data_IF_024259791504
#
_entry.id   IF_024259791504
#
_cell.length_a   1.000
_cell.length_b   1.000
_cell.length_c   1.000
_cell.angle_alpha   90.00
_cell.angle_beta   90.00
_cell.angle_gamma   90.00
#
_symmetry.space_group_name_H-M   'P 1'
#
loop_
_entity.id
_entity.type
_entity.pdbx_description
1 polymer ?
#
# COMPACT_ATOMS: atom_id res chain seq x y z
N UNK A 1 4.34 -26.21 22.55
CA UNK A 1 4.77 -27.50 23.08
C UNK A 1 6.36 -27.81 22.91
N UNK A 2 7.27 -26.93 22.16
CA UNK A 2 8.32 -26.55 22.71
C UNK A 2 9.56 -25.96 22.96
N UNK A 3 8.78 -25.61 24.24
CA UNK A 3 9.25 -24.12 25.26
C UNK A 3 9.61 -23.05 24.45
N UNK A 4 8.59 -22.43 23.36
CA UNK A 4 9.50 -21.87 22.39
C UNK A 4 10.59 -21.41 22.05
N UNK A 5 11.01 -22.71 21.66
CA UNK A 5 12.32 -22.65 20.46
C UNK A 5 12.23 -22.98 19.03
N UNK A 6 10.66 -23.41 18.46
CA UNK A 6 10.54 -23.49 17.34
C UNK A 6 9.90 -22.32 16.99
N UNK A 7 9.99 -22.10 15.36
CA UNK A 7 9.40 -20.76 14.72
C UNK A 7 10.54 -20.24 14.41
N UNK A 8 10.75 -18.72 13.95
CA UNK A 8 11.65 -18.19 13.33
C UNK A 8 11.92 -16.71 14.66
N UNK A 9 13.16 -16.49 14.62
CA UNK A 9 13.42 -15.20 15.48
C UNK A 9 13.83 -13.79 14.81
N UNK A 10 13.54 -14.01 13.65
CA UNK A 10 13.70 -13.03 13.12
C UNK A 10 12.24 -12.14 12.18
N UNK A 11 11.70 -11.85 12.81
CA UNK A 11 10.10 -11.25 11.78
C UNK A 11 9.99 -10.20 11.12
N UNK A 12 10.96 -9.19 11.20
CA UNK A 12 10.92 -8.26 10.90
C UNK A 12 9.64 -7.60 11.44
N UNK A 13 9.15 -7.39 12.18
CA UNK A 13 7.52 -7.27 13.13
C UNK A 13 7.65 -5.94 13.97
N UNK A 14 6.58 -5.23 13.54
CA UNK A 14 6.40 -3.70 14.99
C UNK A 14 5.40 -4.10 15.56
N UNK A 15 5.66 -3.78 17.16
CA UNK A 15 4.27 -4.12 17.74
C UNK A 15 3.71 -2.70 18.11
N UNK A 16 3.99 -1.53 17.59
CA UNK A 16 3.90 0.03 17.87
C UNK A 16 3.31 0.00 19.33
N UNK A 17 4.32 -0.62 20.03
CA UNK A 17 4.62 0.20 21.29
C UNK A 17 4.24 -0.50 22.51
N UNK A 18 3.24 -1.72 21.99
CA UNK A 18 2.33 -2.97 22.78
C UNK A 18 2.48 -4.46 22.52
N UNK A 19 3.04 -5.04 23.59
CA UNK A 19 3.33 -6.31 22.98
C UNK A 19 1.58 -7.66 23.29
N UNK A 20 0.97 -7.67 22.05
CA UNK A 20 -0.21 -8.48 21.99
C UNK A 20 -2.02 -7.76 21.94
N UNK A 21 -2.93 -7.65 22.25
CA UNK A 21 -3.78 -7.16 22.05
C UNK A 21 -4.20 -5.98 22.99
N UNK A 22 -4.15 -4.95 22.55
CA UNK A 22 -4.82 -3.07 23.67
C UNK A 22 -5.91 -2.83 23.36
N UNK A 23 -6.45 -2.22 24.02
CA UNK A 23 -7.16 -1.28 23.77
C UNK A 23 -7.09 0.51 23.48
N UNK A 24 -5.79 0.77 23.48
CA UNK A 24 -5.14 1.71 23.01
C UNK A 24 -5.66 2.45 22.23
N UNK A 25 -6.44 3.48 21.66
CA UNK A 25 -6.75 3.92 20.74
C UNK A 25 -5.66 4.31 19.41
N UNK A 26 -4.53 5.01 19.92
CA UNK A 26 -3.33 5.13 19.08
C UNK A 26 -2.98 4.05 18.91
N UNK A 27 -2.24 2.98 19.55
CA UNK A 27 -1.83 2.01 19.02
C UNK A 27 -2.53 0.93 17.76
N UNK A 28 -3.72 0.66 18.81
CA UNK A 28 -4.83 0.17 17.54
C UNK A 28 -4.93 1.00 16.14
N UNK A 29 -4.81 2.33 16.23
CA UNK A 29 -5.17 2.98 14.35
C UNK A 29 -3.69 2.45 13.73
N UNK A 30 -2.68 3.09 14.52
CA UNK A 30 -1.18 2.80 14.43
C UNK A 30 -1.23 1.30 13.30
N UNK A 31 -2.03 0.26 14.21
CA UNK A 31 -2.10 -0.84 13.60
C UNK A 31 -2.80 -1.22 12.73
N UNK A 32 -4.04 -0.69 12.26
CA UNK A 32 -4.88 -0.81 11.04
C UNK A 32 -3.97 0.06 10.07
N UNK A 33 -3.54 1.20 10.51
CA UNK A 33 -2.94 2.25 8.89
C UNK A 33 -1.80 0.94 8.65
N UNK A 34 -0.71 0.42 9.57
CA UNK A 34 0.02 -0.30 9.32
C UNK A 34 -0.65 -1.90 7.98
N UNK A 35 -1.70 -2.46 8.31
CA UNK A 35 -2.17 -3.49 7.82
C UNK A 35 -2.80 -2.99 6.67
N UNK A 36 -3.52 -1.71 6.16
CA UNK A 36 -3.48 -0.97 5.42
C UNK A 36 -2.13 -0.56 4.55
N UNK A 37 -1.33 -0.23 4.97
CA UNK A 37 -0.08 0.15 3.94
C UNK A 37 -0.07 -1.66 3.13
N UNK A 38 0.14 -2.31 4.28
CA UNK A 38 0.58 -3.74 4.06
C UNK A 38 0.19 -4.12 2.52
N UNK A 39 -1.27 -4.40 2.44
CA UNK A 39 -2.19 -4.53 1.79
C UNK A 39 -2.26 -3.51 0.60
N UNK A 40 -1.92 -2.64 0.39
CA UNK A 40 -1.44 -1.83 -0.39
C UNK A 40 -0.43 -1.91 -0.97
N UNK A 41 0.58 -2.66 -1.16
CA UNK A 41 2.05 -2.04 -0.81
C UNK A 41 1.56 -3.55 -1.86
N UNK A 42 1.31 -4.51 -1.31
CA UNK A 42 0.94 -5.81 -2.50
C UNK A 42 0.11 -5.98 -3.30
N UNK A 43 -0.96 -5.43 -3.34
CA UNK A 43 -1.75 -5.05 -4.31
C UNK A 43 -1.66 -3.87 -5.23
N UNK A 44 -0.78 -3.47 -4.95
CA UNK A 44 -0.54 -2.32 -5.79
C UNK A 44 1.08 -2.31 -6.64
N UNK A 45 1.72 -2.93 -6.26
CA UNK A 45 3.18 -3.79 -6.51
C UNK A 45 2.87 -4.73 -7.77
N UNK A 46 3.68 -4.12 -8.72
CA UNK A 46 3.85 -5.16 -9.81
C UNK A 46 4.67 -6.79 -9.34
N UNK A 47 3.90 -7.33 -10.50
CA UNK A 47 3.71 -9.06 -10.25
C UNK A 47 2.32 -9.72 -9.91
N UNK A 48 2.81 -11.01 -9.47
CA UNK A 48 1.64 -11.65 -8.49
C UNK A 48 1.66 -11.99 -7.28
N UNK A 49 0.74 -11.26 -6.89
CA UNK A 49 0.58 -10.60 -5.53
C UNK A 49 -0.28 -12.50 -4.92
N UNK A 50 0.78 -12.70 -3.82
CA UNK A 50 0.05 -13.87 -2.94
C UNK A 50 -0.56 -12.92 -1.53
N UNK A 51 -1.64 -13.00 -0.88
CA UNK A 51 -2.17 -12.97 0.26
C UNK A 51 -2.87 -14.36 1.08
N UNK A 52 -2.05 -14.68 2.28
CA UNK A 52 -2.37 -15.48 3.12
C UNK A 52 -4.19 -15.20 4.03
N UNK A 53 -4.80 -16.28 3.88
CA UNK A 53 -6.08 -16.46 3.76
C UNK A 53 -6.22 -15.97 5.32
N UNK A 54 -7.36 -14.93 5.63
CA UNK A 54 -7.70 -14.76 6.97
C UNK A 54 -7.06 -13.05 6.86
N UNK A 55 -6.10 -12.86 6.25
CA UNK A 55 -5.25 -11.41 5.96
C UNK A 55 -6.17 -10.26 5.90
N UNK A 56 -7.10 -10.55 4.91
CA UNK A 56 -8.53 -10.04 4.21
C UNK A 56 -9.40 -9.41 5.65
N UNK A 57 -9.42 -10.21 6.70
CA UNK A 57 -10.11 -9.93 7.60
C UNK A 57 -9.13 -9.29 9.16
N UNK A 58 -8.10 -9.67 8.89
CA UNK A 58 -7.37 -8.78 10.18
C UNK A 58 -6.89 -10.10 11.29
N UNK A 59 -7.32 -11.62 10.40
CA UNK A 59 -6.73 -12.70 11.54
C UNK A 59 -6.08 -12.81 12.42
N UNK A 60 -5.77 -13.47 13.42
CA UNK A 60 -4.84 -13.07 14.63
C UNK A 60 -4.31 -14.36 15.20
N UNK A 61 -3.20 -15.01 15.09
CA UNK A 61 -2.79 -16.05 15.54
C UNK A 61 -2.30 -16.14 16.77
N UNK A 62 -2.24 -14.64 17.46
CA UNK A 62 -2.48 -14.37 19.39
C UNK A 62 -0.66 -13.97 19.45
N UNK A 63 0.04 -13.99 18.26
CA UNK A 63 1.46 -13.68 18.20
C UNK A 63 2.36 -15.27 17.44
N UNK A 64 1.67 -16.18 17.24
CA UNK A 64 2.02 -17.27 17.26
C UNK A 64 2.64 -17.64 15.75
N UNK A 65 3.88 -17.21 15.91
CA UNK A 65 4.32 -17.32 13.70
C UNK A 65 5.11 -18.71 13.74
N UNK A 66 4.41 -20.05 14.24
CA UNK A 66 4.70 -21.18 13.97
C UNK A 66 3.36 -22.13 14.12
N UNK A 67 2.43 -21.95 14.12
CA UNK A 67 0.97 -23.12 14.42
C UNK A 67 0.93 -23.99 13.53
N UNK A 68 1.51 -24.26 13.79
CA UNK A 68 1.68 -25.47 12.45
C UNK A 68 1.04 -27.03 13.13
N UNK A 69 0.82 -27.01 14.52
CA UNK A 69 0.56 -28.35 15.52
C UNK A 69 -1.15 -27.72 16.16
N UNK A 70 -1.89 -26.35 15.50
CA UNK A 70 -2.52 -25.83 16.06
C UNK A 70 -3.89 -26.07 15.20
N UNK A 71 -5.39 -26.86 15.75
CA UNK A 71 -6.62 -27.77 15.53
C UNK A 71 -7.76 -26.85 15.82
N UNK A 72 -7.05 -25.35 16.62
CA UNK A 72 -8.32 -24.79 17.23
C UNK A 72 -8.68 -23.45 16.74
N UNK A 73 -9.02 -22.53 17.47
CA UNK A 73 -9.53 -21.39 17.34
C UNK A 73 -8.34 -20.14 17.21
N UNK A 74 -7.11 -20.59 17.01
CA UNK A 74 -5.65 -20.37 16.57
C UNK A 74 -5.48 -19.78 15.19
N UNK A 75 -5.72 -21.36 14.71
CA UNK A 75 -5.53 -21.18 13.36
C UNK A 75 -6.84 -21.40 12.34
N UNK A 76 -8.04 -21.75 13.28
CA UNK A 76 -9.49 -21.38 12.15
C UNK A 76 -9.52 -20.34 11.74
N UNK A 77 -10.29 -19.77 10.60
CA UNK A 77 -10.53 -18.49 10.70
C UNK A 77 -12.30 -17.83 10.96
N UNK A 78 -11.86 -16.75 11.62
CA UNK A 78 -13.33 -16.45 12.08
C UNK A 78 -14.62 -16.06 11.21
N UNK A 79 -15.16 -16.29 11.32
CA UNK A 79 -16.40 -15.86 10.64
C UNK A 79 -17.20 -14.70 11.34
N UNK A 80 -17.51 -14.61 12.60
CA UNK A 80 -18.40 -13.57 12.83
C UNK A 80 -17.28 -12.17 13.44
N UNK A 81 -17.45 -11.62 12.16
CA UNK A 81 -16.48 -10.24 12.16
C UNK A 81 -16.89 -8.71 13.20
N UNK A 82 -15.94 -8.44 13.11
CA UNK A 82 -15.95 -7.28 13.91
C UNK A 82 -15.56 -5.96 13.14
N UNK A 83 -16.78 -4.68 12.94
CA UNK A 83 -16.71 -3.75 12.03
C UNK A 83 -15.65 -3.51 11.61
N UNK A 84 -14.65 -3.35 12.77
CA UNK A 84 -13.37 -3.04 11.52
C UNK A 84 -12.66 -3.80 10.76
N UNK A 85 -12.62 -5.27 10.86
CA UNK A 85 -12.76 -6.16 9.95
C UNK A 85 -13.00 -6.45 8.73
N UNK A 86 -14.91 -6.12 8.73
CA UNK A 86 -15.27 -5.80 7.84
C UNK A 86 -14.93 -4.50 6.84
N UNK A 87 -14.39 -3.72 7.52
CA UNK A 87 -13.54 -2.51 7.06
C UNK A 87 -12.75 -3.01 6.32
N UNK A 88 -11.72 -3.78 6.54
CA UNK A 88 -10.75 -4.15 6.16
C UNK A 88 -10.91 -5.33 5.27
N UNK A 89 -12.03 -5.86 4.91
CA UNK A 89 -12.30 -6.83 4.01
C UNK A 89 -12.88 -6.14 2.75
N UNK A 90 -13.88 -4.81 3.33
CA UNK A 90 -14.06 -3.90 2.23
C UNK A 90 -12.97 -3.06 1.43
N UNK A 91 -11.69 -3.27 2.19
CA UNK A 91 -10.76 -2.22 1.68
C UNK A 91 -10.06 -3.55 0.71
N UNK A 92 -9.69 -4.51 1.09
CA UNK A 92 -8.99 -5.74 0.22
C UNK A 92 -9.65 -5.82 -0.89
N UNK A 93 -10.83 -5.80 -0.87
CA UNK A 93 -11.91 -6.54 -1.83
C UNK A 93 -11.94 -5.02 -3.12
N UNK A 94 -12.13 -4.15 -2.32
CA UNK A 94 -11.68 -2.65 -3.26
C UNK A 94 -10.09 -2.45 -4.27
N UNK A 95 -9.19 -3.04 -3.49
CA UNK A 95 -7.65 -3.60 -3.73
C UNK A 95 -7.42 -4.41 -4.79
N UNK A 96 -8.27 -5.39 -4.64
CA UNK A 96 -8.38 -6.54 -5.85
C UNK A 96 -8.77 -6.16 -6.80
N UNK A 97 -9.85 -5.85 -7.18
CA UNK A 97 -11.30 -5.10 -7.67
C UNK A 97 -10.37 -4.01 -8.81
N UNK A 98 -9.81 -3.69 -8.22
CA UNK A 98 -9.02 -1.91 -8.86
C UNK A 98 -7.63 -2.42 -9.69
N UNK A 99 -6.87 -3.68 -9.27
CA UNK A 99 -5.86 -4.21 -9.78
C UNK A 99 -6.29 -5.12 -11.26
N UNK A 100 -7.67 -5.68 -10.50
CA UNK A 100 -7.99 -6.33 -12.08
C UNK A 100 -8.40 -5.54 -13.12
N UNK A 101 -8.60 -3.63 -12.48
CA UNK A 101 -9.01 -3.11 -13.78
C UNK A 101 -8.02 -2.34 -14.03
N UNK A 102 -7.09 -2.31 -13.46
CA UNK A 102 -5.64 -1.04 -14.06
C UNK A 102 -4.49 -2.25 -14.26
N UNK A 103 -4.32 -2.02 -15.70
CA UNK A 103 -2.98 -2.51 -16.48
C UNK A 103 -2.15 -2.30 -15.55
N UNK A 104 -1.56 -0.61 -15.84
CA UNK A 104 -0.49 0.17 -14.97
C UNK A 104 0.02 -0.55 -14.01
N UNK A 105 -0.61 -1.42 -13.29
CA UNK A 105 0.30 -2.50 -11.96
C UNK A 105 -0.35 -3.91 -12.23
N UNK A 106 0.04 -4.52 -13.38
CA UNK A 106 -0.17 -5.94 -13.88
C UNK A 106 0.79 -5.53 -15.08
N UNK A 107 2.15 -5.07 -15.13
CA UNK A 107 2.76 -5.04 -16.22
C UNK A 107 3.16 -6.57 -16.63
N UNK A 108 3.35 -7.18 -17.75
CA UNK A 108 3.86 -8.25 -18.33
C UNK A 108 5.53 -8.52 -18.62
N UNK A 109 6.14 -7.61 -18.76
CA UNK A 109 7.55 -6.75 -18.98
C UNK A 109 7.89 -5.74 -18.09
N UNK A 110 9.42 -5.88 -17.83
CA UNK A 110 9.64 -4.54 -16.96
C UNK A 110 9.69 -3.60 -18.27
N UNK A 111 9.74 -2.55 -17.49
CA UNK A 111 10.18 -0.98 -18.12
C UNK A 111 11.25 -1.28 -18.46
N UNK A 112 11.88 -0.31 -19.78
CA UNK A 112 13.06 -0.31 -20.25
C UNK A 112 13.25 1.58 -20.32
N UNK A 113 14.44 2.14 -19.49
CA UNK A 113 14.67 3.37 -19.53
C UNK A 113 14.10 4.23 -20.92
N UNK A 114 13.93 5.12 -21.16
CA UNK A 114 13.56 5.68 -22.50
C UNK A 114 12.92 4.79 -23.44
N UNK A 115 12.35 3.78 -23.13
CA UNK A 115 11.68 3.50 -24.14
C UNK A 115 10.30 3.12 -23.69
N UNK A 116 8.96 2.91 -24.56
CA UNK A 116 7.59 2.67 -24.72
C UNK A 116 7.76 0.81 -24.83
N UNK A 117 7.24 0.57 -23.78
CA UNK A 117 6.73 -1.25 -24.74
C UNK A 117 5.54 -1.64 -24.33
N UNK A 118 4.98 -2.61 -25.55
CA UNK A 118 3.31 -2.08 -25.26
C UNK A 118 2.99 -3.11 -24.19
N UNK A 119 3.75 -3.83 -23.49
CA UNK A 119 3.41 -4.77 -22.38
C UNK A 119 4.03 -4.26 -20.83
N UNK A 120 4.61 -3.12 -20.95
CA UNK A 120 5.62 -2.88 -19.92
C UNK A 120 4.52 -1.71 -19.42
N UNK A 121 5.00 -1.04 -18.27
CA UNK A 121 4.00 -0.08 -17.42
C UNK A 121 5.41 1.30 -17.70
N UNK A 122 4.76 2.35 -18.32
CA UNK A 122 5.92 4.22 -17.85
C UNK A 122 5.53 3.62 -16.67
N UNK A 123 7.12 4.10 -16.08
CA UNK A 123 7.00 4.83 -14.76
C UNK A 123 7.60 6.24 -14.67
N UNK A 124 7.42 7.02 -14.08
CA UNK A 124 7.75 8.21 -13.27
C UNK A 124 7.94 8.26 -12.03
N UNK A 125 8.98 8.68 -11.38
CA UNK A 125 9.29 8.89 -9.95
C UNK A 125 9.78 10.57 -9.55
N UNK A 126 9.00 11.06 -8.63
CA UNK A 126 9.12 12.12 -7.87
C UNK A 126 8.82 11.97 -6.54
N UNK A 127 9.74 13.30 -6.00
CA UNK A 127 9.85 13.37 -4.48
C UNK A 127 9.01 13.51 -4.30
N UNK A 128 8.95 14.07 -2.73
CA UNK A 128 7.83 14.90 -2.03
C UNK A 128 7.39 15.89 -2.66
N UNK A 129 8.55 16.88 -3.15
CA UNK A 129 8.02 18.39 -3.80
C UNK A 129 7.44 18.23 -5.12
N UNK A 130 7.07 16.94 -5.51
CA UNK A 130 6.71 16.83 -7.21
C UNK A 130 7.94 16.84 -8.18
N UNK A 131 8.69 16.93 -7.63
CA UNK A 131 9.68 17.00 -8.88
C UNK A 131 10.30 15.17 -8.99
N UNK A 132 10.99 15.52 -10.53
CA UNK A 132 11.57 14.36 -10.61
C UNK A 132 12.59 13.79 -10.17
N UNK A 133 12.91 12.37 -9.42
CA UNK A 133 14.15 12.19 -8.71
C UNK A 133 15.06 12.10 -9.18
N UNK A 134 15.98 12.81 -8.73
CA UNK A 134 17.43 12.72 -9.16
C UNK A 134 18.23 11.61 -8.62
N UNK A 135 19.86 11.08 -9.16
CA UNK A 135 20.33 10.09 -8.42
C UNK A 135 20.45 10.19 -7.17
N UNK A 136 20.97 11.59 -6.86
CA UNK A 136 21.21 11.54 -5.48
C UNK A 136 19.82 11.62 -4.27
N UNK A 137 18.55 11.59 -4.81
CA UNK A 137 17.58 11.54 -4.43
C UNK A 137 17.34 9.98 -4.10
N UNK A 138 17.60 9.31 -5.18
CA UNK A 138 17.85 7.78 -5.09
C UNK A 138 18.72 7.00 -4.12
N UNK A 139 19.93 7.88 -3.83
CA UNK A 139 21.15 7.30 -3.60
C UNK A 139 20.80 7.75 -1.84
N UNK A 140 19.91 9.27 -1.15
CA UNK A 140 19.78 9.48 -0.30
C UNK A 140 18.80 8.41 0.62
N UNK A 141 19.56 7.92 1.82
CA UNK A 141 18.55 7.43 2.98
C UNK A 141 17.40 8.23 3.51
N UNK A 142 17.87 9.69 3.54
CA UNK A 142 16.95 10.64 3.98
C UNK A 142 15.62 10.72 3.09
N UNK A 143 15.60 10.44 1.85
CA UNK A 143 14.73 10.31 0.99
C UNK A 143 13.67 8.97 1.12
N UNK A 144 12.78 9.14 1.90
CA UNK A 144 11.43 8.39 2.44
C UNK A 144 10.31 8.65 2.08
N UNK A 145 9.95 9.89 1.46
CA UNK A 145 8.92 10.09 0.86
C UNK A 145 8.75 10.10 -0.91
N UNK A 146 8.65 9.09 -1.31
CA UNK A 146 8.40 9.18 -3.07
C UNK A 146 6.98 9.10 -3.53
N UNK A 147 6.77 9.54 -4.97
CA UNK A 147 5.63 9.25 -5.33
C UNK A 147 6.06 8.58 -6.30
N UNK A 148 5.55 7.57 -7.17
CA UNK A 148 5.43 6.95 -8.60
C UNK A 148 3.80 6.70 -9.01
N UNK A 149 4.27 7.43 -10.57
CA UNK A 149 3.10 7.26 -11.44
C UNK A 149 3.55 6.41 -12.36
N UNK A 150 2.41 5.72 -12.56
CA UNK A 150 2.20 4.38 -13.37
C UNK A 150 1.38 4.69 -14.54
N UNK A 151 1.57 4.44 -15.59
CA UNK A 151 0.79 4.37 -16.69
C UNK A 151 1.22 3.21 -17.70
N UNK A 152 -0.35 2.86 -17.87
CA UNK A 152 -0.57 1.09 -18.71
C UNK A 152 0.25 1.93 -20.11
N UNK A 153 1.12 1.14 -20.93
CA UNK A 153 1.29 1.09 -22.19
C UNK A 153 0.59 -0.41 -22.92
N UNK A 154 -0.49 -0.55 -21.87
CA UNK A 154 -1.51 -2.21 -22.56
C UNK A 154 -1.86 -1.52 -23.70
N UNK A 155 -1.81 -1.84 -25.45
CA UNK A 155 -2.95 -1.47 -26.53
C UNK A 155 -3.77 -2.50 -26.06
N UNK A 156 -4.28 -3.42 -25.68
CA UNK A 156 -5.14 -4.57 -25.80
C UNK A 156 -6.13 -3.72 -24.28
N UNK A 157 -5.13 -3.68 -23.34
CA UNK A 157 -6.37 -3.94 -22.00
C UNK A 157 -6.88 -2.11 -21.52
N UNK A 158 -6.19 -1.47 -22.57
CA UNK A 158 -6.56 -0.09 -22.61
C UNK A 158 -5.91 0.80 -21.47
N UNK A 159 -5.94 2.13 -21.84
CA UNK A 159 -4.67 3.42 -21.26
C UNK A 159 -5.53 3.74 -19.58
N UNK A 160 -4.76 3.65 -19.33
CA UNK A 160 -5.07 3.79 -17.46
C UNK A 160 -3.63 4.60 -16.94
N UNK A 161 -4.08 5.62 -16.15
CA UNK A 161 -3.31 6.01 -15.04
C UNK A 161 -3.26 5.96 -13.77
N UNK A 162 -2.16 5.92 -12.92
CA UNK A 162 -2.52 5.94 -11.55
C UNK A 162 -0.94 6.87 -10.95
N UNK A 163 -1.55 7.48 -9.50
CA UNK A 163 -0.14 7.84 -9.12
C UNK A 163 -0.21 7.24 -7.33
N UNK A 164 0.50 6.72 -6.78
CA UNK A 164 1.19 6.28 -5.21
C UNK A 164 2.10 6.98 -5.16
N UNK A 165 1.83 7.45 -3.73
CA UNK A 165 2.41 8.14 -2.87
C UNK A 165 2.61 7.58 -1.71
N UNK A 166 3.92 7.20 -1.37
CA UNK A 166 4.55 6.20 -0.64
C UNK A 166 5.49 7.17 0.45
N UNK A 167 4.87 7.81 1.92
CA UNK A 167 5.71 8.14 2.96
C UNK A 167 6.09 7.33 4.15
N UNK A 168 7.32 7.33 4.21
CA UNK A 168 8.05 6.09 5.02
C UNK A 168 8.76 7.17 6.22
N UNK A 169 8.55 8.47 6.70
CA UNK A 169 8.70 8.66 7.62
C UNK A 169 7.68 9.04 8.92
N UNK A 170 7.84 8.71 10.32
CA UNK A 170 7.32 8.99 10.94
C UNK A 170 7.23 10.86 11.55
N UNK A 171 7.62 11.67 10.86
CA UNK A 171 6.83 12.79 11.10
C UNK A 171 5.90 13.64 10.24
N UNK A 172 5.51 14.49 9.96
CA UNK A 172 4.22 14.94 9.25
C UNK A 172 4.76 15.52 8.43
N UNK A 173 4.63 14.69 6.88
CA UNK A 173 5.04 16.05 5.98
C UNK A 173 4.14 16.84 4.91
N UNK A 174 4.50 17.46 3.95
CA UNK A 174 3.38 17.93 2.77
C UNK A 174 4.02 18.05 1.84
N UNK A 175 3.70 17.07 0.71
CA UNK A 175 3.61 16.26 -0.68
C UNK A 175 3.21 17.24 -1.37
N UNK A 176 3.73 17.53 -2.58
CA UNK A 176 3.28 18.41 -3.79
C UNK A 176 2.88 17.65 -5.04
N UNK A 177 1.86 17.50 -5.28
CA UNK A 177 1.28 16.50 -6.41
C UNK A 177 2.36 16.56 -8.00
N UNK A 178 2.61 16.01 -8.24
CA UNK A 178 3.92 16.10 -9.78
C UNK A 178 2.82 16.59 -11.11
N UNK A 179 3.08 18.17 -11.29
CA UNK A 179 2.70 18.16 -12.73
C UNK A 179 3.45 17.37 -13.61
N UNK A 180 2.64 16.31 -13.88
CA UNK A 180 2.95 15.26 -15.54
C UNK A 180 2.11 15.45 -16.29
N UNK A 181 2.96 15.50 -17.85
CA UNK A 181 2.41 15.86 -18.97
C UNK A 181 0.90 14.99 -19.26
N UNK A 182 -0.07 15.84 -20.07
CA UNK A 182 -0.94 15.05 -20.34
C UNK A 182 -2.04 14.41 -18.80
N UNK A 183 -1.67 14.83 -17.62
CA UNK A 183 -2.26 14.86 -16.39
C UNK A 183 -2.96 16.30 -15.93
N UNK A 184 -4.49 16.48 -15.64
CA UNK A 184 -4.81 17.68 -15.66
C UNK A 184 -5.98 17.27 -14.19
N UNK A 185 -5.92 16.10 -13.57
CA UNK A 185 -6.47 15.90 -12.25
C UNK A 185 -5.83 14.70 -12.25
N UNK A 186 -5.95 14.63 -10.15
CA UNK A 186 -5.76 13.72 -9.32
C UNK A 186 -6.46 13.30 -8.65
N UNK A 187 -7.40 12.54 -8.79
CA UNK A 187 -8.74 11.78 -8.06
C UNK A 187 -8.00 10.76 -7.27
N UNK A 188 -8.12 11.20 -5.45
CA UNK A 188 -7.66 10.23 -4.68
C UNK A 188 -9.22 9.30 -4.68
N UNK A 189 -8.58 7.61 -4.37
CA UNK A 189 -8.95 6.50 -4.37
C UNK A 189 -8.81 6.18 -3.55
N UNK A 190 -7.73 6.24 -2.20
CA UNK A 190 -7.11 5.56 -1.39
C UNK A 190 -6.33 6.45 -0.22
N UNK A 191 -6.78 6.39 0.98
CA UNK A 191 -6.08 7.00 1.92
C UNK A 191 -5.79 5.65 3.31
N UNK A 192 -4.25 5.43 3.57
CA UNK A 192 -3.87 4.68 4.70
C UNK A 192 -3.94 5.24 5.76
N UNK A 193 -4.52 6.60 5.94
CA UNK A 193 -5.10 7.04 7.27
C UNK A 193 -6.12 6.56 7.59
N UNK A 194 -7.17 5.82 6.73
CA UNK A 194 -8.52 5.29 7.15
C UNK A 194 -8.94 4.10 7.11
N UNK A 195 -10.23 3.54 7.44
CA UNK A 195 -10.99 2.66 7.20
C UNK A 195 -11.95 2.79 6.17
N UNK A 196 -12.26 3.83 5.30
CA UNK A 196 -13.21 3.85 4.26
C UNK A 196 -12.16 4.30 3.07
N UNK A 197 -12.95 4.31 2.10
CA UNK A 197 -12.87 4.78 0.95
C UNK A 197 -13.51 6.25 0.85
N UNK A 198 -12.64 7.48 0.73
CA UNK A 198 -13.56 8.81 -0.03
C UNK A 198 -12.66 9.35 -0.95
N UNK A 199 -13.61 9.72 -1.78
CA UNK A 199 -12.42 10.43 -2.94
C UNK A 199 -12.58 11.97 -3.42
N UNK A 200 -11.66 12.50 -3.81
CA UNK A 200 -11.66 14.09 -3.91
C UNK A 200 -10.67 14.50 -5.35
N UNK A 201 -10.55 15.44 -5.74
CA UNK A 201 -10.01 15.90 -6.93
C UNK A 201 -9.11 16.89 -6.61
N UNK A 202 -7.84 16.79 -7.24
CA UNK A 202 -7.20 17.70 -6.82
C UNK A 202 -6.24 18.21 -7.85
N UNK A 203 -5.63 19.47 -8.10
CA UNK A 203 -5.33 19.54 -9.34
C UNK A 203 -3.50 19.44 -9.20
N UNK A 204 -3.02 19.27 -10.52
CA UNK A 204 -1.75 19.12 -10.93
C UNK A 204 -0.80 20.19 -9.51
N UNK A 205 0.35 20.12 -9.21
CA UNK A 205 1.13 21.08 -8.48
C UNK A 205 0.20 21.14 -6.96
N UNK A 206 -0.94 20.90 -6.46
CA UNK A 206 -1.58 21.06 -5.01
C UNK A 206 -0.56 20.23 -4.52
N UNK A 207 -0.96 20.40 -2.54
CA UNK A 207 -0.15 20.10 -1.66
C UNK A 207 -1.10 19.69 -1.05
N UNK A 208 -0.70 18.21 -0.48
CA UNK A 208 -1.51 17.23 0.28
C UNK A 208 -0.78 17.01 1.89
N UNK A 209 -1.51 16.77 2.88
CA UNK A 209 -1.24 16.51 4.08
C UNK A 209 -0.62 14.81 3.89
N UNK A 210 0.31 14.62 4.53
CA UNK A 210 0.78 13.27 4.80
C UNK A 210 1.02 12.93 6.56
N UNK A 211 0.12 12.37 7.03
CA UNK A 211 0.24 11.78 8.29
C UNK A 211 1.90 10.97 8.43
N UNK A 212 2.51 10.63 9.21
CA UNK A 212 3.26 9.90 9.52
C UNK A 212 3.34 8.07 8.86
N UNK A 213 4.03 7.56 8.41
CA UNK A 213 4.00 6.12 7.59
C UNK A 213 2.24 6.55 6.76
N UNK A 214 2.49 6.31 5.64
CA UNK A 214 1.27 6.62 4.99
C UNK A 214 1.19 6.16 3.53
N UNK A 215 0.40 5.91 2.94
CA UNK A 215 0.33 5.42 1.61
C UNK A 215 -0.87 6.07 1.07
N UNK A 216 -0.98 7.22 -0.05
CA UNK A 216 -2.15 7.48 -1.07
C UNK A 216 -2.80 7.37 -2.48
N UNK A 217 -3.48 6.88 -2.89
CA UNK A 217 -3.28 6.37 -4.48
C UNK A 217 -4.31 7.45 -4.80
N UNK A 218 -3.99 7.36 -6.39
CA UNK A 218 -4.58 8.83 -6.84
C UNK A 218 -4.79 7.79 -8.78
N UNK A 219 -6.15 8.30 -9.27
CA UNK A 219 -6.18 8.10 -10.46
C UNK A 219 -5.68 9.36 -10.93
N UNK A 220 -4.63 9.45 -12.10
CA UNK A 220 -3.91 10.35 -13.11
C UNK A 220 -5.16 10.66 -14.25
N UNK A 221 -5.66 11.50 -14.73
CA UNK A 221 -6.57 11.72 -15.64
C UNK A 221 -5.65 12.67 -16.33
#
# INVERSE_FOLDING_TARGET
GENNRDGTDNNHSFNHGMEGKTNDPAIVTARRKALRNLLATLLLSAGTPMMTAGDEIGRSQRGNNNAYIHDDELSWLPWDLEEWQRDVFAIARAGIRFRLEHPAIRPRDFGVWGETLDTATQMDWYNASGVSMSIQDWDSPAERTLQYLAASTHEVDGFNRILLIVHGLESEETVTLPRHAGVESYTLLFDSAYDWIEQSDHAPGSTIAMSPTLMKLFRAH
#
